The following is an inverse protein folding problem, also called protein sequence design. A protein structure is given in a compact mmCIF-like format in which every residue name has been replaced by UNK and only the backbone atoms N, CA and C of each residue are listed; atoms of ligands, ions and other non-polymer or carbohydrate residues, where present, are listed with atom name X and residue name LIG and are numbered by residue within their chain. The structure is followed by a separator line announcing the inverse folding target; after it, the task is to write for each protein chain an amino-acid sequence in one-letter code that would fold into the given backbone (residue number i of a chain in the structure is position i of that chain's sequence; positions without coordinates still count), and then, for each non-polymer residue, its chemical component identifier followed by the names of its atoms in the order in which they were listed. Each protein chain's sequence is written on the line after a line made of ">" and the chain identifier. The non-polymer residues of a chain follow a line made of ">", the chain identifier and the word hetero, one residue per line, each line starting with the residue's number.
data_IF_701694934851
#
_entry.id   IF_701694934851
#
_cell.length_a   1.000
_cell.length_b   1.000
_cell.length_c   1.000
_cell.angle_alpha   90.00
_cell.angle_beta   90.00
_cell.angle_gamma   90.00
#
_symmetry.space_group_name_H-M   'P 1'
#
loop_
_entity.id
_entity.type
_entity.pdbx_description
1 polymer ?
#
# COMPACT_ATOMS: atom_id res chain seq x y z
N UNK A 1 10.71 4.61 18.91
CA UNK A 1 10.28 6.04 18.90
C UNK A 1 9.93 5.92 17.13
N UNK A 2 8.61 6.69 16.95
CA UNK A 2 8.19 6.93 15.43
C UNK A 2 8.85 8.37 15.18
N UNK A 3 9.31 8.24 13.74
CA UNK A 3 9.69 9.26 13.49
C UNK A 3 8.67 10.55 12.98
N UNK A 4 9.05 12.03 12.62
CA UNK A 4 7.93 13.06 12.43
C UNK A 4 7.21 12.80 11.30
N UNK A 5 8.05 12.11 10.30
CA UNK A 5 7.33 11.63 8.91
C UNK A 5 6.24 10.58 9.06
N UNK A 6 6.50 9.66 9.82
CA UNK A 6 6.01 8.26 10.21
C UNK A 6 4.81 8.98 11.18
N UNK A 7 4.33 9.71 12.15
CA UNK A 7 3.50 10.00 13.05
C UNK A 7 2.40 11.02 12.63
N UNK A 8 1.21 9.75 12.18
CA UNK A 8 0.04 10.39 11.73
C UNK A 8 -0.99 11.70 12.58
N UNK A 9 -1.05 12.81 12.05
CA UNK A 9 -1.86 13.82 12.83
C UNK A 9 -3.33 13.91 12.42
N UNK A 10 -3.61 13.55 11.02
CA UNK A 10 -4.79 13.41 10.14
C UNK A 10 -4.77 12.40 9.03
N UNK A 11 -5.86 11.79 9.12
CA UNK A 11 -6.31 10.62 7.83
C UNK A 11 -7.45 11.33 7.32
N UNK A 12 -7.68 11.22 6.28
CA UNK A 12 -9.20 11.62 5.91
C UNK A 12 -9.47 11.32 4.26
N UNK A 13 -10.18 10.63 3.64
CA UNK A 13 -10.54 10.86 2.07
C UNK A 13 -11.71 11.53 1.97
N UNK A 14 -11.77 12.05 1.04
CA UNK A 14 -12.45 13.46 0.38
C UNK A 14 -12.92 12.95 -0.94
N UNK A 15 -13.90 13.15 -1.09
CA UNK A 15 -14.75 12.57 -2.66
C UNK A 15 -15.38 13.87 -3.04
N UNK A 16 -15.13 14.04 -4.60
CA UNK A 16 -15.51 15.44 -5.34
C UNK A 16 -15.97 14.75 -6.76
N UNK A 17 -16.87 14.49 -7.30
CA UNK A 17 -17.89 14.04 -8.38
C UNK A 17 -17.29 12.25 -8.52
N UNK A 18 -16.09 12.44 -9.34
CA UNK A 18 -15.99 10.21 -9.46
C UNK A 18 -14.23 10.17 -8.91
N UNK A 19 -13.61 11.08 -8.18
CA UNK A 19 -12.82 10.80 -7.36
C UNK A 19 -13.13 11.11 -5.96
N UNK A 20 -12.31 9.86 -5.01
CA UNK A 20 -12.08 10.02 -4.28
C UNK A 20 -10.41 10.43 -3.71
N UNK A 21 -10.11 10.94 -3.07
CA UNK A 21 -8.73 11.73 -2.22
C UNK A 21 -8.68 11.09 -1.52
N UNK A 22 -7.28 10.32 -1.12
CA UNK A 22 -7.45 9.84 0.17
C UNK A 22 -5.84 10.79 0.63
N UNK A 23 -5.96 11.28 2.06
CA UNK A 23 -5.08 12.27 2.46
C UNK A 23 -4.81 11.63 3.72
N UNK A 24 -3.26 11.87 4.27
CA UNK A 24 -2.46 11.58 5.43
C UNK A 24 -1.50 12.54 5.46
N UNK A 25 -1.89 13.59 7.30
CA UNK A 25 -0.83 14.76 7.34
C UNK A 25 -0.23 13.98 8.37
N UNK A 26 1.50 14.32 8.20
CA UNK A 26 2.63 13.87 9.09
C UNK A 26 2.86 15.00 10.27
N UNK A 27 3.68 14.65 11.10
CA UNK A 27 4.04 15.58 11.78
C UNK A 27 5.77 16.14 11.81
N UNK A 28 5.91 15.96 10.45
CA UNK A 28 7.05 16.21 9.71
C UNK A 28 7.03 16.27 8.10
N UNK A 29 7.94 16.27 7.37
CA UNK A 29 8.26 15.78 5.88
C UNK A 29 7.79 14.46 5.71
N UNK A 30 6.60 14.57 5.04
CA UNK A 30 5.82 13.02 4.83
C UNK A 30 6.98 13.09 3.66
N UNK A 31 7.45 10.97 3.46
CA UNK A 31 8.20 10.69 2.58
C UNK A 31 9.70 11.11 2.80
N UNK A 32 10.20 11.66 3.97
CA UNK A 32 11.85 12.01 4.21
C UNK A 32 12.47 10.84 4.60
N UNK A 33 11.99 10.06 5.21
CA UNK A 33 12.32 8.46 5.55
C UNK A 33 12.11 7.83 4.22
N UNK A 34 12.82 6.99 4.00
CA UNK A 34 13.05 6.38 3.15
C UNK A 34 13.72 4.87 3.51
N UNK A 35 13.01 3.62 2.67
CA UNK A 35 14.41 2.49 3.34
C UNK A 35 15.77 2.46 2.59
N UNK A 36 16.81 1.97 3.61
CA UNK A 36 17.68 2.10 2.75
C UNK A 36 18.59 0.66 1.98
N UNK A 37 18.91 1.05 0.75
CA UNK A 37 19.20 0.31 -0.13
C UNK A 37 20.43 -0.60 0.36
N UNK A 38 19.60 -2.01 0.09
CA UNK A 38 20.74 -2.94 0.43
C UNK A 38 21.15 -3.93 -0.49
N UNK A 39 20.76 -3.75 -2.36
CA UNK A 39 21.40 -3.93 -3.32
C UNK A 39 20.64 -5.61 -3.11
N UNK A 40 20.00 -6.26 -2.88
CA UNK A 40 18.85 -7.51 -3.05
C UNK A 40 17.54 -7.39 -2.47
N UNK A 41 16.83 -7.79 -3.52
CA UNK A 41 15.58 -8.14 -3.30
C UNK A 41 14.72 -8.73 -1.75
N UNK A 42 15.37 -9.84 -1.55
CA UNK A 42 15.43 -10.08 -0.41
C UNK A 42 16.03 -9.84 1.47
N UNK A 43 15.41 -9.22 1.91
CA UNK A 43 15.43 -8.56 2.76
C UNK A 43 15.41 -7.22 3.13
N UNK A 44 14.77 -6.82 1.85
CA UNK A 44 14.58 -5.26 1.80
C UNK A 44 12.83 -5.18 2.09
N UNK A 45 13.34 -2.95 2.37
CA UNK A 45 12.55 -3.33 3.62
C UNK A 45 11.35 -1.96 2.53
N UNK A 46 10.35 -2.15 2.63
CA UNK A 46 9.07 -1.42 2.12
C UNK A 46 9.03 -0.08 3.17
N UNK A 47 8.91 1.15 2.85
CA UNK A 47 7.84 2.35 3.96
C UNK A 47 6.78 2.46 3.32
N UNK A 48 5.36 2.58 4.23
CA UNK A 48 4.33 3.54 3.54
C UNK A 48 3.53 3.55 4.40
N UNK A 49 2.58 4.53 3.21
CA UNK A 49 1.76 4.99 4.41
C UNK A 49 0.26 4.51 3.60
N UNK A 50 -0.47 3.95 4.78
CA UNK A 50 -1.80 2.62 4.25
C UNK A 50 -3.18 3.10 4.54
N UNK A 51 -3.72 3.14 3.97
CA UNK A 51 -5.36 3.62 4.28
C UNK A 51 -5.62 1.52 4.28
N UNK A 52 -6.12 1.25 5.09
CA UNK A 52 -7.03 -0.02 5.55
C UNK A 52 -8.64 0.39 4.68
N UNK A 53 -9.04 -0.49 4.28
CA UNK A 53 -10.48 -0.30 4.13
C UNK A 53 -11.29 -0.95 4.20
N UNK A 54 -12.84 -0.84 4.45
CA UNK A 54 -13.58 -2.05 4.84
C UNK A 54 -14.00 -2.54 2.81
N UNK A 55 -13.23 -2.08 1.97
CA UNK A 55 -13.88 -2.68 0.66
C UNK A 55 -13.69 -3.68 0.45
N UNK A 56 -14.53 -4.99 -0.21
CA UNK A 56 -14.12 -6.26 -0.48
C UNK A 56 -13.14 -5.99 -1.54
N UNK A 57 -12.11 -6.88 -1.57
CA UNK A 57 -11.00 -6.86 -2.14
C UNK A 57 -11.61 -6.91 -4.14
N UNK A 58 -12.77 -7.52 -4.12
CA UNK A 58 -13.24 -7.68 -5.78
C UNK A 58 -14.07 -6.28 -5.90
N UNK A 59 -13.62 -5.31 -5.18
CA UNK A 59 -14.33 -4.04 -5.66
C UNK A 59 -12.86 -3.44 -6.82
N UNK A 60 -12.03 -3.57 -6.75
CA UNK A 60 -10.28 -3.14 -7.33
C UNK A 60 -10.21 -4.21 -8.29
N UNK A 61 -10.75 -5.52 -8.19
CA UNK A 61 -10.58 -7.14 -9.19
C UNK A 61 -9.93 -7.97 -9.09
N UNK A 62 -9.70 -8.00 -7.48
CA UNK A 62 -9.16 -9.15 -7.01
C UNK A 62 -10.07 -10.30 -6.31
N UNK A 63 -9.65 -11.38 -6.43
CA UNK A 63 -10.51 -12.42 -5.93
C UNK A 63 -11.64 -11.60 -4.67
N UNK A 64 -12.98 -12.37 -4.85
CA UNK A 64 -13.42 -11.49 -3.25
C UNK A 64 -13.07 -12.18 -2.18
N UNK A 65 -13.30 -11.50 -0.92
CA UNK A 65 -13.42 -12.25 0.71
C UNK A 65 -12.07 -12.72 0.80
N UNK A 66 -10.88 -12.42 0.17
CA UNK A 66 -9.78 -12.79 0.03
C UNK A 66 -8.78 -12.07 1.24
N UNK A 67 -9.52 -10.98 1.89
CA UNK A 67 -8.58 -9.96 2.77
C UNK A 67 -9.07 -8.82 2.98
N UNK A 68 -8.23 -7.88 3.79
CA UNK A 68 -8.46 -7.11 3.86
C UNK A 68 -8.06 -5.83 2.76
N UNK A 69 -8.60 -4.87 2.03
CA UNK A 69 -8.23 -4.31 0.91
C UNK A 69 -7.70 -2.72 1.57
N UNK A 70 -6.36 -2.89 1.03
CA UNK A 70 -6.21 -1.44 1.70
C UNK A 70 -4.92 -0.37 0.24
N UNK A 71 -5.65 0.52 0.27
CA UNK A 71 -4.57 1.52 -0.66
C UNK A 71 -3.04 2.25 -0.25
N UNK A 72 -1.84 1.23 -0.37
CA UNK A 72 -0.87 1.71 -0.22
C UNK A 72 0.21 2.99 -0.79
N UNK A 73 0.38 3.92 -0.37
CA UNK A 73 1.75 4.58 -1.30
C UNK A 73 2.83 4.08 -0.30
N UNK A 74 3.57 3.39 -1.44
CA UNK A 74 4.89 3.09 -1.04
C UNK A 74 6.47 3.57 -1.64
N UNK A 75 7.56 3.22 -0.92
CA UNK A 75 8.97 3.55 -1.40
C UNK A 75 9.74 1.94 -1.04
N UNK A 76 10.49 1.24 -2.12
CA UNK A 76 11.71 0.86 -2.04
C UNK A 76 12.40 0.47 -3.00
N UNK A 77 13.87 0.99 -2.62
CA UNK A 77 14.62 0.94 -3.70
C UNK A 77 15.30 0.17 -4.41
N UNK A 78 15.39 -1.26 -3.73
CA UNK A 78 15.69 -2.26 -3.54
C UNK A 78 15.17 -2.98 -5.21
N UNK A 79 14.15 -2.88 -5.18
CA UNK A 79 13.35 -3.58 -6.25
C UNK A 79 12.45 -2.54 -7.11
N UNK A 80 11.61 -2.37 -8.41
CA UNK A 80 10.42 -1.89 -9.38
C UNK A 80 9.30 -2.56 -9.57
N UNK A 81 8.04 -2.52 -8.81
CA UNK A 81 7.10 -3.32 -9.05
C UNK A 81 6.03 -2.42 -9.77
N UNK A 82 6.29 -1.21 -10.46
CA UNK A 82 5.47 -0.46 -11.47
C UNK A 82 6.29 -0.61 -12.73
N UNK A 83 6.16 -1.97 -13.09
CA UNK A 83 6.76 -1.95 -14.63
C UNK A 83 6.18 -1.22 -15.90
N UNK A 84 4.43 -0.85 -15.48
CA UNK A 84 3.52 -0.65 -16.71
C UNK A 84 3.94 0.97 -16.58
N UNK A 85 4.77 1.28 -15.58
CA UNK A 85 4.82 3.53 -15.63
C UNK A 85 6.09 3.25 -15.16
N UNK A 86 6.61 5.07 -15.85
CA UNK A 86 7.45 5.01 -15.75
C UNK A 86 7.36 6.97 -14.72
N UNK A 87 7.80 6.62 -13.44
CA UNK A 87 7.33 7.88 -12.83
C UNK A 87 8.45 8.93 -12.62
N UNK A 88 9.75 8.63 -13.43
CA UNK A 88 10.01 9.58 -13.62
C UNK A 88 10.97 10.26 -14.86
N UNK A 89 9.94 9.58 -15.73
CA UNK A 89 10.39 9.56 -16.83
C UNK A 89 11.76 9.58 -17.31
N UNK A 90 12.49 9.28 -17.14
CA UNK A 90 13.48 8.62 -17.96
C UNK A 90 13.52 7.85 -19.55
N UNK A 91 12.43 7.41 -19.35
CA UNK A 91 12.46 6.01 -20.58
C UNK A 91 12.76 4.70 -19.99
N UNK A 92 13.12 4.83 -18.61
CA UNK A 92 12.94 2.90 -18.25
C UNK A 92 11.77 2.62 -17.25
N UNK A 93 11.06 2.39 -16.92
CA UNK A 93 9.71 1.94 -15.89
C UNK A 93 10.15 1.18 -15.10
N UNK A 94 11.31 0.66 -15.38
CA UNK A 94 11.95 -0.72 -14.42
C UNK A 94 12.73 -0.39 -13.07
N UNK A 95 13.11 1.31 -12.79
CA UNK A 95 14.25 1.69 -12.08
C UNK A 95 13.59 2.83 -11.16
N UNK A 96 11.73 2.93 -10.87
CA UNK A 96 11.07 4.04 -10.12
C UNK A 96 10.82 3.44 -8.25
N UNK A 97 11.42 2.07 -7.82
CA UNK A 97 11.06 1.71 -7.02
C UNK A 97 11.41 2.36 -5.76
N UNK A 98 12.00 3.55 -5.99
CA UNK A 98 12.75 4.41 -5.18
C UNK A 98 11.72 5.66 -4.69
N UNK A 99 11.12 5.86 -5.77
CA UNK A 99 10.27 7.18 -5.76
C UNK A 99 8.63 6.88 -5.12
N UNK A 100 8.18 7.36 -4.41
CA UNK A 100 6.59 6.86 -3.63
C UNK A 100 5.83 6.60 -5.02
N UNK A 101 5.25 5.67 -4.79
CA UNK A 101 3.97 5.60 -5.71
C UNK A 101 2.75 4.74 -4.67
N UNK A 102 1.49 4.20 -6.03
CA UNK A 102 0.18 3.63 -4.96
C UNK A 102 0.17 2.34 -5.79
N UNK A 103 -0.41 1.62 -4.38
CA UNK A 103 -0.44 0.10 -4.95
C UNK A 103 -2.11 -0.08 -3.73
N UNK A 104 -2.91 -0.95 -4.78
CA UNK A 104 -3.89 -1.82 -3.78
C UNK A 104 -3.10 -3.02 -3.71
N UNK A 105 -3.69 -3.83 -2.20
CA UNK A 105 -2.80 -4.84 -1.48
C UNK A 105 -3.82 -5.27 -0.72
N UNK A 106 -4.01 -7.02 -0.73
CA UNK A 106 -4.84 -7.30 0.28
C UNK A 106 -3.77 -7.94 1.69
N UNK A 107 -4.22 -7.73 2.52
CA UNK A 107 -3.91 -7.97 3.72
C UNK A 107 -4.25 -9.08 4.57
N UNK A 108 -3.82 -10.09 5.15
CA UNK A 108 -4.29 -11.08 5.88
C UNK A 108 -3.59 -11.41 6.70
N UNK A 109 -3.80 -12.03 8.16
CA UNK A 109 -2.69 -12.68 9.17
C UNK A 109 -2.05 -13.66 8.82
N UNK A 110 -0.71 -13.46 9.34
CA UNK A 110 -0.23 -14.19 9.18
C UNK A 110 1.26 -14.52 10.31
N UNK A 111 1.18 -15.37 11.53
CA UNK A 111 2.16 -15.32 12.45
C UNK A 111 3.14 -15.71 12.31
N UNK A 112 3.97 -15.86 11.41
CA UNK A 112 5.26 -16.50 10.74
C UNK A 112 5.81 -15.07 10.32
N UNK A 113 5.07 -13.70 10.17
CA UNK A 113 5.87 -12.79 9.96
C UNK A 113 5.50 -11.95 11.72
N UNK A 114 5.35 -12.74 12.52
CA UNK A 114 5.47 -12.04 13.69
C UNK A 114 4.04 -12.25 14.71
N UNK A 115 3.98 -12.68 15.78
CA UNK A 115 2.44 -13.07 16.35
C UNK A 115 1.47 -11.57 16.59
N UNK A 116 0.82 -11.85 15.58
CA UNK A 116 -0.27 -11.09 15.37
C UNK A 116 -0.23 -10.23 14.01
N UNK A 117 1.01 -10.36 13.17
CA UNK A 117 1.25 -9.73 12.18
C UNK A 117 0.11 -9.84 11.41
N UNK A 118 0.79 -8.82 9.96
CA UNK A 118 -0.07 -9.13 8.79
C UNK A 118 0.84 -9.17 7.83
N UNK A 119 0.38 -9.92 6.68
CA UNK A 119 1.62 -10.05 5.40
C UNK A 119 0.28 -9.32 4.26
N UNK A 120 1.07 -9.18 3.07
CA UNK A 120 0.73 -9.00 1.75
C UNK A 120 0.02 -10.55 1.61
N UNK A 121 -1.05 -10.84 0.72
CA UNK A 121 -1.25 -12.26 0.14
C UNK A 121 -0.70 -12.93 -0.61
N UNK A 122 0.08 -14.13 -0.13
CA UNK A 122 0.52 -14.52 -1.69
C UNK A 122 -0.34 -15.25 -2.22
N UNK A 123 0.07 -15.54 -3.47
CA UNK A 123 -0.62 -16.46 -4.72
C UNK A 123 0.06 -17.65 -4.73
N UNK A 124 -0.89 -18.61 -4.00
CA UNK A 124 -0.35 -19.73 -4.15
C UNK A 124 -0.43 -20.72 -4.98
N UNK A 125 0.87 -21.28 -5.11
CA UNK A 125 1.88 -22.04 -6.63
C UNK A 125 0.54 -22.72 -6.84
N UNK A 126 0.46 -23.36 -8.05
CA UNK A 126 -0.72 -23.97 -9.02
C UNK A 126 -2.09 -23.25 -8.77
N UNK A 127 -2.04 -22.22 -8.60
CA UNK A 127 -3.73 -21.70 -8.32
C UNK A 127 -3.63 -20.22 -9.41
N UNK A 128 -4.87 -20.02 -9.85
CA UNK A 128 -5.23 -18.90 -10.64
C UNK A 128 -6.25 -18.23 -10.12
N UNK A 129 -6.66 -17.17 -9.19
CA UNK A 129 -6.86 -15.90 -8.94
C UNK A 129 -7.10 -15.48 -9.42
N UNK A 130 -8.31 -14.50 -9.18
CA UNK A 130 -8.90 -12.98 -10.05
C UNK A 130 -7.95 -12.22 -9.44
N UNK A 131 -7.41 -11.45 -10.85
CA UNK A 131 -6.35 -10.22 -10.29
C UNK A 131 -6.45 -9.05 -11.16
N UNK A 132 -6.40 -7.92 -10.50
CA UNK A 132 -6.52 -6.30 -11.25
C UNK A 132 -5.62 -6.67 -12.90
N UNK A 133 -6.25 -5.86 -13.76
CA UNK A 133 -5.74 -5.58 -14.97
C UNK A 133 -3.88 -5.41 -14.71
N UNK A 134 -3.74 -4.22 -14.11
CA UNK A 134 -2.67 -3.53 -13.61
C UNK A 134 -1.82 -4.55 -12.59
N UNK A 135 -2.14 -5.37 -12.51
CA UNK A 135 -1.10 -6.38 -11.68
C UNK A 135 0.03 -6.93 -11.85
N UNK A 136 1.09 -6.55 -11.58
CA UNK A 136 2.44 -6.42 -11.58
C UNK A 136 3.39 -7.49 -11.92
N UNK A 137 2.78 -8.50 -11.79
CA UNK A 137 3.38 -10.02 -11.88
C UNK A 137 4.38 -10.40 -10.71
N UNK A 138 3.99 -10.13 -9.84
CA UNK A 138 4.80 -10.69 -8.47
C UNK A 138 3.63 -11.33 -8.06
N UNK A 139 4.11 -12.43 -7.23
CA UNK A 139 3.09 -13.78 -6.18
C UNK A 139 2.21 -13.59 -5.39
N UNK A 140 1.99 -11.88 -5.10
CA UNK A 140 1.33 -11.13 -4.20
C UNK A 140 -0.33 -10.70 -5.21
N UNK A 141 -1.00 -10.50 -4.28
CA UNK A 141 -2.17 -9.88 -3.87
C UNK A 141 -1.87 -8.75 -3.89
N UNK A 142 -1.13 -7.66 -4.88
CA UNK A 142 -1.07 -6.20 -5.49
C UNK A 142 -1.26 -5.77 -6.56
N UNK A 143 -1.53 -4.75 -6.67
CA UNK A 143 -2.18 -4.18 -7.63
C UNK A 143 -1.19 -2.40 -8.33
N UNK A 144 -0.68 -2.09 -9.51
CA UNK A 144 -0.01 -1.03 -9.37
C UNK A 144 -0.83 -0.38 -10.78
N UNK A 145 -1.71 0.64 -9.90
CA UNK A 145 -2.67 0.86 -10.89
C UNK A 145 -2.18 2.59 -11.84
N UNK A 146 -1.41 2.77 -11.05
CA UNK A 146 -0.66 4.42 -11.10
C UNK A 146 -1.44 5.30 -11.00
N UNK A 147 -2.06 5.52 -9.93
CA UNK A 147 -2.95 6.70 -9.53
C UNK A 147 -2.22 7.74 -9.56
N UNK A 148 -2.98 9.33 -9.25
CA UNK A 148 -2.31 10.40 -9.42
C UNK A 148 -1.95 10.81 -7.90
N UNK A 149 -0.61 10.81 -7.75
CA UNK A 149 -0.51 10.76 -6.37
C UNK A 149 0.44 11.96 -6.07
N UNK A 150 0.64 12.68 -5.10
CA UNK A 150 1.32 13.69 -4.48
C UNK A 150 1.81 13.15 -3.00
N UNK A 151 3.14 13.57 -2.79
CA UNK A 151 3.97 13.70 -1.23
C UNK A 151 4.55 14.80 -1.35
N UNK A 152 4.17 15.83 -0.87
CA UNK A 152 4.62 17.66 -0.27
C UNK A 152 4.96 17.50 0.86
N UNK A 153 5.66 18.58 1.91
CA UNK A 153 5.65 18.86 3.01
C UNK A 153 5.19 17.82 3.67
N UNK A 154 4.37 17.97 4.46
CA UNK A 154 3.43 16.86 5.86
C UNK A 154 2.33 15.93 5.06
N UNK A 155 2.10 16.32 4.14
CA UNK A 155 0.69 15.50 3.15
C UNK A 155 1.22 14.68 2.38
N UNK A 156 0.61 13.56 2.04
CA UNK A 156 0.49 12.11 1.48
C UNK A 156 -1.13 12.57 0.80
N UNK A 157 -1.31 12.51 -0.52
CA UNK A 157 -2.20 12.45 -1.35
C UNK A 157 -2.32 11.39 -2.35
N UNK A 158 -3.59 10.56 -2.73
CA UNK A 158 -3.67 9.92 -3.48
C UNK A 158 -5.06 9.49 -4.11
N UNK A 159 -5.07 9.90 -5.63
CA UNK A 159 -6.48 10.38 -6.17
C UNK A 159 -7.05 8.84 -6.49
N UNK A 160 -7.86 8.75 -6.19
CA UNK A 160 -8.89 6.98 -6.80
C UNK A 160 -10.24 7.60 -7.46
N UNK A 161 -10.08 7.16 -9.00
CA UNK A 161 -11.28 6.84 -9.23
C UNK A 161 -12.27 6.20 -8.96
N UNK A 162 -13.83 6.42 -8.83
CA UNK A 162 -14.55 6.21 -8.28
C UNK A 162 -14.64 4.42 -9.47
N UNK A 163 -14.10 4.41 -10.65
CA UNK A 163 -14.57 3.66 -11.52
C UNK A 163 -13.57 2.46 -11.07
N UNK A 164 -12.58 2.75 -10.63
CA UNK A 164 -11.88 1.74 -9.83
C UNK A 164 -11.73 1.17 -8.44
N UNK A 165 -13.19 1.22 -7.82
CA UNK A 165 -13.26 0.80 -6.78
C UNK A 165 -14.67 0.32 -7.07
N UNK A 166 -14.94 0.11 -8.03
CA UNK A 166 -16.33 -0.59 -8.52
C UNK A 166 -17.58 0.47 -8.14
N UNK A 167 -17.65 1.79 -8.30
CA UNK A 167 -18.06 2.72 -8.34
C UNK A 167 -18.78 2.57 -6.51
N UNK A 168 -17.81 2.21 -5.77
CA UNK A 168 -18.02 2.15 -4.53
C UNK A 168 -18.33 3.30 -4.10
N UNK A 169 -19.66 3.58 -3.31
CA UNK A 169 -19.94 5.13 -2.67
C UNK A 169 -19.86 5.66 -1.25
N UNK A 170 -19.60 4.11 -0.80
CA UNK A 170 -19.76 4.26 0.64
C UNK A 170 -19.02 3.13 1.76
N UNK A 171 -18.08 3.58 2.18
CA UNK A 171 -16.63 2.76 2.91
C UNK A 171 -15.61 3.21 4.02
N UNK A 172 -15.73 2.58 4.89
CA UNK A 172 -14.55 3.14 5.60
C UNK A 172 -13.23 3.07 5.63
N UNK A 173 -12.00 3.82 6.88
CA UNK A 173 -10.78 3.51 6.61
C UNK A 173 -10.54 3.68 7.56
N UNK A 174 -8.91 3.78 7.98
CA UNK A 174 -8.30 3.97 8.70
C UNK A 174 -6.66 4.52 8.03
N UNK A 175 -5.94 4.86 9.05
CA UNK A 175 -4.66 6.09 8.51
C UNK A 175 -3.97 4.98 9.02
N UNK A 176 -2.34 4.32 8.55
CA UNK A 176 -1.56 3.62 9.13
C UNK A 176 -0.12 4.04 8.37
N UNK A 177 0.91 3.74 9.37
CA UNK A 177 2.17 4.31 8.73
C UNK A 177 3.22 3.30 9.07
N UNK A 178 3.86 2.35 8.05
CA UNK A 178 4.19 0.81 8.56
C UNK A 178 5.49 0.44 7.59
N UNK A 179 6.25 -0.16 8.18
CA UNK A 179 7.42 -0.79 7.13
C UNK A 179 7.05 -2.73 7.27
N UNK A 180 7.39 -2.98 5.55
CA UNK A 180 7.04 -4.03 5.46
C UNK A 180 8.71 -4.60 5.05
N UNK A 181 8.76 -5.61 5.15
CA UNK A 181 10.17 -6.39 4.31
C UNK A 181 9.86 -7.67 3.75
N UNK A 182 10.72 -7.47 2.34
CA UNK A 182 10.77 -8.81 1.55
C UNK A 182 11.47 -9.98 2.23
N UNK A 183 10.80 -11.01 2.53
CA UNK A 183 11.43 -12.42 3.13
C UNK A 183 12.71 -13.04 2.20
N UNK A 184 13.20 -13.42 2.04
CA UNK A 184 14.61 -14.26 1.44
C UNK A 184 14.26 -15.46 0.96
N UNK A 185 13.56 -16.32 2.15
CA UNK A 185 12.95 -17.57 1.77
C UNK A 185 11.84 -17.95 0.88
N UNK A 186 11.73 -19.02 -0.18
CA UNK A 186 10.71 -19.40 -0.82
C UNK A 186 9.30 -19.60 -0.19
N UNK A 187 9.92 -19.87 1.09
CA UNK A 187 8.85 -21.32 1.94
C UNK A 187 8.16 -20.06 2.97
N UNK A 188 8.55 -18.85 3.29
CA UNK A 188 8.03 -17.86 4.21
C UNK A 188 7.08 -16.72 3.21
N UNK A 189 6.41 -16.44 4.18
CA UNK A 189 5.22 -15.01 3.40
C UNK A 189 6.22 -14.23 2.51
N UNK A 190 6.01 -13.98 1.26
CA UNK A 190 7.23 -12.93 0.60
C UNK A 190 7.08 -11.59 0.82
N UNK A 191 6.70 -11.07 1.88
CA UNK A 191 6.00 -9.52 2.12
C UNK A 191 5.46 -9.33 3.52
N UNK A 192 5.94 -9.57 4.55
CA UNK A 192 5.41 -9.12 5.91
C UNK A 192 5.46 -7.38 5.89
N UNK A 193 4.40 -7.58 7.23
CA UNK A 193 4.08 -6.07 7.88
C UNK A 193 5.05 -6.53 8.92
N UNK A 194 6.39 -5.53 9.14
CA UNK A 194 7.83 -5.66 9.67
C UNK A 194 7.71 -4.80 11.21
N UNK A 195 6.54 -4.12 10.52
CA UNK A 195 6.69 -2.61 11.52
C UNK A 195 5.19 -2.15 11.13
N UNK A 196 4.76 -1.68 12.57
CA UNK A 196 3.47 -0.34 12.63
C UNK A 196 4.26 0.62 13.59
N UNK A 197 4.35 1.52 12.28
CA UNK A 197 4.86 3.23 13.36
C UNK A 197 3.65 3.75 14.24
N UNK A 198 2.41 4.00 13.14
CA UNK A 198 1.32 4.61 13.72
C UNK A 198 0.05 4.29 12.90
N UNK A 199 -0.77 4.32 13.85
CA UNK A 199 -2.50 4.17 13.55
C UNK A 199 -3.11 5.32 14.07
N UNK A 200 -3.66 5.83 12.94
CA UNK A 200 -4.54 6.95 13.27
C UNK A 200 -5.74 6.93 14.46
N UNK A 201 -6.52 5.85 14.13
CA UNK A 201 -7.61 5.62 15.22
C UNK A 201 -6.84 4.93 16.21
N UNK A 202 -5.71 4.01 16.35
CA UNK A 202 -4.84 3.98 17.58
C UNK A 202 -5.35 2.17 17.12
N UNK A 203 -6.32 2.03 17.00
CA UNK A 203 -6.88 0.47 17.11
C UNK A 203 -7.18 -0.15 15.80
N UNK A 204 -7.11 0.45 14.57
CA UNK A 204 -7.70 0.16 13.11
C UNK A 204 -9.75 -0.45 13.50
N UNK A 205 -10.18 0.39 13.95
CA UNK A 205 -11.33 0.63 13.86
C UNK A 205 -12.09 1.12 12.73
N UNK A 206 -11.36 1.56 11.67
CA UNK A 206 -11.76 2.13 10.65
C UNK A 206 -12.88 3.11 10.50
N UNK A 207 -12.33 4.37 11.90
CA UNK A 207 -13.68 5.28 11.59
C UNK A 207 -13.57 6.35 10.79
N UNK A 208 -12.83 6.33 9.80
CA UNK A 208 -12.84 7.39 8.81
C UNK A 208 -14.55 7.21 7.73
N UNK A 209 -14.98 7.82 7.31
CA UNK A 209 -15.95 7.37 5.95
C UNK A 209 -15.68 8.54 4.78
N UNK A 210 -15.84 7.43 3.96
CA UNK A 210 -16.37 8.17 2.34
C UNK A 210 -17.72 7.91 2.36
N UNK A 211 -18.45 8.89 1.92
CA UNK A 211 -19.80 9.26 1.21
C UNK A 211 -19.91 9.83 -0.10
#
# INVERSE_FOLDING_TARGET
>A
SKTASSDIWAAHADRNGNIVTFHMTTGGIAGADSPAVTGSVGGADVFSYVWPTSLDPSSVGFEADTGILALAATSHPDFDDTPLYDENQDGDPANDGVLWHSHWVVLVPDDSCGKGALKVKDIAANTSPKLPATWPELPLFIDSPGFDFSIENSEVLVKVPLSSVGFAQNFSFDGVTAGLRVNQQVHAPLLCVAKVFDVASGDLSLPGKVK
#
